data_IF_245103306888
#
_entry.id   IF_245103306888
#
_cell.length_a   1.000
_cell.length_b   1.000
_cell.length_c   1.000
_cell.angle_alpha   90.00
_cell.angle_beta   90.00
_cell.angle_gamma   90.00
#
_symmetry.space_group_name_H-M   'P 1'
#
loop_
_entity.id
_entity.type
_entity.pdbx_description
1 polymer ?
#
# COMPACT_ATOMS: atom_id res chain seq x y z
N UNK A 1 -3.62 13.61 -23.08
CA UNK A 1 -3.38 13.98 -21.53
C UNK A 1 -3.25 12.63 -21.05
N UNK A 2 -2.96 12.38 -20.27
CA UNK A 2 -3.22 10.80 -19.50
C UNK A 2 -4.25 10.94 -18.24
N UNK A 3 -4.93 10.23 -17.65
CA UNK A 3 -5.40 10.04 -16.40
C UNK A 3 -4.38 10.51 -15.06
N UNK A 4 -3.08 10.32 -15.37
CA UNK A 4 -1.87 10.19 -14.05
C UNK A 4 -1.41 11.81 -14.10
N UNK A 5 -1.92 12.07 -15.06
CA UNK A 5 -1.07 14.06 -15.55
C UNK A 5 -2.30 15.11 -14.67
N UNK A 6 -3.44 14.19 -14.81
CA UNK A 6 -4.74 15.10 -14.46
C UNK A 6 -5.00 15.53 -13.47
N UNK A 7 -4.34 14.23 -12.95
CA UNK A 7 -4.84 13.71 -11.08
C UNK A 7 -4.15 13.94 -10.35
N UNK A 8 -2.98 12.84 -10.59
CA UNK A 8 -1.67 12.88 -9.47
C UNK A 8 -1.22 13.85 -9.76
N UNK A 9 -0.06 14.41 -10.59
CA UNK A 9 1.05 15.02 -10.82
C UNK A 9 0.63 16.43 -10.25
N UNK A 10 -0.52 17.40 -10.28
CA UNK A 10 -0.51 18.93 -9.50
C UNK A 10 -1.01 18.46 -8.38
N UNK A 11 -0.97 17.40 -7.93
CA UNK A 11 -0.91 17.06 -6.12
C UNK A 11 0.15 16.34 -5.40
N UNK A 12 0.72 15.83 -7.00
CA UNK A 12 2.25 15.38 -6.38
C UNK A 12 3.14 16.61 -6.10
N UNK A 13 3.27 17.81 -7.34
CA UNK A 13 3.58 19.27 -6.94
C UNK A 13 3.55 20.10 -5.76
N UNK A 14 2.50 19.56 -5.44
CA UNK A 14 1.31 20.87 -4.83
C UNK A 14 2.45 19.83 -2.89
N UNK A 15 2.64 18.67 -3.08
CA UNK A 15 2.60 18.26 -1.59
C UNK A 15 4.36 17.67 -1.22
N UNK A 16 4.74 18.04 -2.62
CA UNK A 16 6.34 18.12 -2.84
C UNK A 16 7.12 18.78 -1.82
N UNK A 17 7.60 18.13 -0.73
CA UNK A 17 8.34 19.00 0.55
C UNK A 17 9.71 18.81 0.08
N UNK A 18 10.72 19.28 0.22
CA UNK A 18 11.92 19.40 -0.05
C UNK A 18 12.48 18.17 0.90
N UNK A 19 13.28 17.02 0.24
CA UNK A 19 13.95 15.97 1.12
C UNK A 19 12.99 14.92 1.38
N UNK A 20 11.59 14.99 1.56
CA UNK A 20 10.73 14.12 1.33
C UNK A 20 10.46 12.93 0.43
N UNK A 21 10.34 12.17 1.00
CA UNK A 21 9.99 10.79 -0.27
C UNK A 21 8.96 10.60 -0.47
N UNK A 22 8.84 10.48 -1.93
CA UNK A 22 7.50 9.96 -2.84
C UNK A 22 7.36 8.77 -3.05
N UNK A 23 5.85 9.23 -2.29
CA UNK A 23 5.64 7.39 -2.22
C UNK A 23 4.39 6.92 -2.65
N UNK A 24 4.41 6.37 -4.16
CA UNK A 24 3.39 5.84 -4.58
C UNK A 24 2.35 4.41 -3.98
N UNK A 25 1.55 4.82 -3.74
CA UNK A 25 0.73 3.84 -3.02
C UNK A 25 -0.74 3.26 -3.88
N UNK A 26 -0.81 1.82 -4.02
CA UNK A 26 -1.37 0.85 -5.08
C UNK A 26 -2.37 0.33 -4.19
N UNK A 27 -3.07 1.00 -3.94
CA UNK A 27 -4.89 0.78 -3.13
C UNK A 27 -5.82 0.78 -4.00
N UNK A 28 -6.44 -0.26 -3.96
CA UNK A 28 -8.16 0.22 -4.74
C UNK A 28 -9.07 0.70 -3.46
N UNK A 29 -9.61 1.46 -4.14
CA UNK A 29 -10.86 2.51 -3.55
C UNK A 29 -12.00 1.70 -3.53
N UNK A 30 -12.62 1.19 -2.60
CA UNK A 30 -13.90 0.84 -2.57
C UNK A 30 -14.92 2.06 -2.33
N UNK A 31 -16.38 2.15 -2.66
CA UNK A 31 -16.81 3.38 -1.69
C UNK A 31 -18.36 2.52 -1.76
N UNK A 32 -18.23 2.35 0.12
CA UNK A 32 -19.38 2.37 0.87
C UNK A 32 -20.15 3.48 0.57
N UNK A 33 -21.46 3.19 0.60
CA UNK A 33 -22.55 3.64 0.52
C UNK A 33 -24.08 3.31 1.22
N UNK A 34 -24.26 4.09 2.65
CA UNK A 34 -25.43 4.03 3.34
C UNK A 34 -26.22 4.87 3.11
N UNK A 35 -27.72 5.00 2.78
CA UNK A 35 -29.17 6.09 2.57
C UNK A 35 -30.17 5.81 2.00
N UNK A 36 -31.09 6.29 1.94
CA UNK A 36 -32.40 6.18 1.17
C UNK A 36 -32.45 6.43 -0.58
N UNK A 37 -31.21 7.61 -0.78
CA UNK A 37 -31.23 7.65 -2.28
C UNK A 37 -30.49 7.36 -3.06
N UNK A 38 -30.53 6.29 -4.16
CA UNK A 38 -29.53 5.00 -4.52
C UNK A 38 -30.48 5.03 -6.19
N UNK A 39 -29.51 5.25 -7.45
CA UNK A 39 -28.83 4.70 -8.25
C UNK A 39 -27.86 3.56 -8.67
N UNK A 40 -27.92 2.46 -8.60
CA UNK A 40 -26.61 1.73 -9.15
C UNK A 40 -26.02 1.19 -7.86
N UNK A 41 -26.90 1.10 -6.46
CA UNK A 41 -26.18 0.48 -5.19
C UNK A 41 -26.41 -1.41 -5.40
N UNK A 42 -25.43 -1.70 -4.85
CA UNK A 42 -25.71 -3.21 -4.87
C UNK A 42 -24.65 -3.93 -3.73
N UNK A 43 -25.10 -4.74 -3.10
CA UNK A 43 -24.16 -5.49 -2.22
C UNK A 43 -22.96 -6.52 -2.98
N UNK A 44 -22.27 -6.17 -2.95
CA UNK A 44 -20.73 -6.52 -3.04
C UNK A 44 -19.73 -6.35 -2.37
N UNK A 45 -18.61 -7.45 -2.56
CA UNK A 45 -17.50 -7.59 -1.76
C UNK A 45 -16.68 -6.20 -2.10
N UNK A 46 -16.40 -5.93 -0.84
CA UNK A 46 -15.83 -4.86 -0.58
C UNK A 46 -14.54 -4.62 -0.25
N UNK A 47 -13.45 -4.41 -0.01
CA UNK A 47 -11.80 -4.58 0.67
C UNK A 47 -12.03 -3.52 1.93
N UNK A 48 -12.66 -2.46 1.31
CA UNK A 48 -12.53 -1.25 2.63
C UNK A 48 -13.51 -1.73 3.93
N UNK A 49 -14.87 -2.58 3.57
CA UNK A 49 -15.80 -2.70 4.71
C UNK A 49 -15.80 -3.81 5.33
N UNK A 50 -14.45 -4.59 5.05
CA UNK A 50 -13.90 -5.36 5.65
C UNK A 50 -15.09 -7.06 5.65
N UNK A 51 -16.36 -7.01 3.88
CA UNK A 51 -16.63 -8.07 3.93
C UNK A 51 -17.61 -7.82 2.52
N UNK A 52 -18.99 -8.03 2.84
CA UNK A 52 -19.92 -7.93 1.66
C UNK A 52 -20.74 -6.39 1.95
N UNK A 53 -20.85 -5.19 1.64
CA UNK A 53 -21.71 -4.25 1.58
C UNK A 53 -22.15 -3.29 0.89
N UNK A 54 -23.39 -2.52 0.95
CA UNK A 54 -23.44 -1.93 0.18
C UNK A 54 -22.62 -1.17 -0.74
N UNK A 55 -21.93 -1.04 -1.83
CA UNK A 55 -21.41 -0.21 -2.81
C UNK A 55 -21.68 0.32 -4.16
N UNK A 56 -21.25 1.23 -4.44
CA UNK A 56 -21.68 1.91 -6.09
C UNK A 56 -21.31 0.70 -6.77
N UNK A 57 -21.96 0.22 -7.89
CA UNK A 57 -21.80 -0.34 -8.84
C UNK A 57 -21.53 0.77 -10.75
N UNK A 58 -20.31 1.10 -10.52
CA UNK A 58 -20.23 1.56 -12.03
C UNK A 58 -20.27 0.98 -13.01
N UNK A 59 -20.82 1.08 -14.12
CA UNK A 59 -21.10 0.56 -15.69
C UNK A 59 -19.94 0.85 -15.80
N UNK A 60 -19.32 -0.32 -16.71
CA UNK A 60 -17.73 0.01 -17.32
C UNK A 60 -18.27 0.18 -18.38
N UNK A 61 -17.54 0.31 -19.49
CA UNK A 61 -17.53 0.50 -21.23
C UNK A 61 -17.60 -1.49 -21.11
N UNK A 62 -19.05 -1.20 -22.52
CA UNK A 62 -18.67 -3.03 -22.68
C UNK A 62 -17.82 -3.43 -23.42
N UNK A 63 -16.94 -2.68 -24.03
CA UNK A 63 -15.65 -3.00 -24.48
C UNK A 63 -14.20 -3.30 -23.73
N UNK A 64 -14.27 -2.95 -22.75
CA UNK A 64 -13.19 -3.42 -21.03
C UNK A 64 -13.18 -4.62 -20.80
N UNK A 65 -11.41 -5.23 -21.20
CA UNK A 65 -11.03 -6.38 -21.15
C UNK A 65 -11.00 -6.29 -19.74
N UNK A 66 -10.90 -7.43 -19.24
CA UNK A 66 -10.82 -8.17 -17.83
C UNK A 66 -9.60 -8.29 -17.90
N UNK A 67 -8.50 -7.38 -16.73
CA UNK A 67 -7.53 -7.15 -16.14
C UNK A 67 -6.86 -7.07 -14.73
N UNK A 68 -5.79 -8.04 -14.66
CA UNK A 68 -5.76 -8.26 -13.26
C UNK A 68 -5.45 -7.01 -12.22
N UNK A 69 -5.09 -6.65 -10.89
CA UNK A 69 -4.65 -5.95 -9.96
C UNK A 69 -3.18 -5.67 -10.51
N UNK A 70 -2.26 -6.56 -10.59
CA UNK A 70 -0.83 -6.18 -11.10
C UNK A 70 -0.94 -5.87 -12.66
N UNK A 71 -1.93 -6.34 -13.49
CA UNK A 71 -2.02 -5.58 -14.55
C UNK A 71 -2.35 -4.32 -15.01
N UNK A 72 -3.36 -3.86 -14.09
CA UNK A 72 -4.08 -2.40 -14.00
C UNK A 72 -2.55 -1.58 -13.42
N UNK A 73 -2.10 -1.81 -12.19
CA UNK A 73 -0.90 -1.20 -11.60
C UNK A 73 -0.16 -1.50 -12.50
N UNK A 74 0.92 -2.03 -13.14
CA UNK A 74 1.54 -1.77 -14.70
C UNK A 74 1.08 -0.95 -15.36
N UNK A 75 -0.27 -0.81 -15.65
CA UNK A 75 -1.00 0.22 -16.78
C UNK A 75 -0.69 1.63 -16.51
N UNK A 76 -1.11 1.63 -15.03
CA UNK A 76 -1.01 3.26 -13.64
C UNK A 76 0.08 3.58 -13.79
N UNK A 77 1.55 2.92 -13.83
CA UNK A 77 2.88 3.27 -13.36
C UNK A 77 3.28 3.61 -14.99
N UNK A 78 3.08 2.75 -16.07
CA UNK A 78 3.59 3.44 -17.09
C UNK A 78 3.24 4.59 -17.79
N UNK A 79 1.87 4.99 -17.29
CA UNK A 79 1.08 6.19 -17.47
C UNK A 79 2.11 7.28 -16.45
N UNK A 80 2.07 6.82 -15.07
CA UNK A 80 3.14 7.98 -14.83
C UNK A 80 4.70 8.02 -15.27
N UNK A 81 5.11 6.56 -15.63
CA UNK A 81 6.54 6.88 -15.95
C UNK A 81 6.73 7.96 -17.60
N UNK A 82 5.81 7.45 -18.19
CA UNK A 82 5.62 8.25 -19.47
C UNK A 82 5.03 9.76 -18.99
N UNK A 83 4.55 10.13 -17.79
CA UNK A 83 4.13 11.92 -17.62
C UNK A 83 5.50 11.81 -16.78
N UNK A 84 6.63 11.32 -16.55
CA UNK A 84 7.92 12.12 -16.11
C UNK A 84 7.65 11.90 -14.56
N UNK A 85 6.82 11.53 -13.58
CA UNK A 85 6.55 11.27 -12.51
C UNK A 85 7.62 10.42 -11.83
N UNK A 86 8.01 10.64 -10.83
CA UNK A 86 9.57 9.87 -9.94
C UNK A 86 9.13 9.41 -8.85
N UNK A 87 8.81 8.34 -8.14
CA UNK A 87 8.67 8.07 -7.19
C UNK A 87 9.73 7.22 -6.86
N UNK A 88 10.02 7.68 -5.11
CA UNK A 88 10.46 6.85 -4.39
C UNK A 88 10.53 5.68 -3.94
N UNK A 89 9.39 5.38 -3.61
CA UNK A 89 9.24 3.67 -3.50
C UNK A 89 7.52 3.69 -3.95
N UNK A 90 7.06 2.36 -4.62
CA UNK A 90 5.66 1.98 -4.81
C UNK A 90 5.80 1.34 -3.64
N UNK A 91 4.83 1.22 -2.86
CA UNK A 91 3.96 0.41 -2.28
C UNK A 91 2.74 -0.38 -2.67
N UNK A 92 2.48 -1.50 -1.86
CA UNK A 92 1.02 -2.36 -1.91
C UNK A 92 1.27 -3.22 -0.90
N UNK A 93 0.02 -3.51 -1.58
CA UNK A 93 -0.73 -4.99 -0.38
C UNK A 93 0.09 -6.44 -0.81
N UNK A 94 -0.54 -7.61 -0.06
CA UNK A 94 -0.23 -8.80 -0.23
C UNK A 94 -0.61 -9.34 -1.18
N UNK A 95 -1.92 -8.78 -2.41
CA UNK A 95 -1.90 -9.10 -4.03
C UNK A 95 -1.18 -8.89 -4.78
N UNK A 96 -0.84 -7.57 -4.38
CA UNK A 96 0.32 -7.16 -5.79
C UNK A 96 1.94 -7.75 -5.28
N UNK A 97 2.14 -7.99 -4.17
CA UNK A 97 3.43 -8.40 -3.62
C UNK A 97 3.56 -9.88 -4.20
N UNK A 98 1.91 -10.87 -4.38
CA UNK A 98 2.14 -11.81 -4.79
C UNK A 98 2.40 -11.70 -6.23
N UNK A 99 2.28 -10.63 -7.25
CA UNK A 99 2.24 -10.72 -8.07
C UNK A 99 3.96 -10.46 -9.25
N UNK A 100 4.05 -11.88 -9.78
CA UNK A 100 5.79 -11.47 -10.27
C UNK A 100 5.68 -10.86 -11.20
N UNK A 101 4.82 -10.59 -12.17
CA UNK A 101 5.01 -9.84 -13.17
C UNK A 101 5.03 -8.11 -13.05
N UNK A 102 4.51 -7.59 -11.97
CA UNK A 102 4.51 -6.50 -11.22
C UNK A 102 5.38 -5.73 -10.50
N UNK A 103 6.67 -7.18 -10.05
CA UNK A 103 7.91 -7.19 -9.24
C UNK A 103 9.52 -7.10 -10.35
N UNK A 104 8.87 -8.22 -11.29
CA UNK A 104 9.47 -7.56 -12.65
C UNK A 104 9.31 -6.16 -12.86
N UNK A 105 8.39 -5.66 -13.78
CA UNK A 105 8.54 -4.58 -14.02
C UNK A 105 9.45 -3.58 -13.41
N UNK A 106 8.87 -3.26 -12.27
CA UNK A 106 9.19 -2.31 -11.24
C UNK A 106 11.29 -2.71 -11.27
N UNK A 107 11.31 -3.69 -11.34
CA UNK A 107 12.84 -3.97 -11.04
C UNK A 107 13.36 -4.00 -12.64
N UNK A 108 12.70 -4.15 -13.62
CA UNK A 108 13.27 -3.80 -14.87
C UNK A 108 13.22 -2.23 -15.29
N UNK A 109 12.86 -1.45 -14.45
CA UNK A 109 12.71 0.25 -14.23
C UNK A 109 13.40 0.73 -13.59
N UNK A 110 14.41 0.03 -12.52
CA UNK A 110 14.66 0.48 -11.47
C UNK A 110 13.93 1.24 -10.22
N UNK A 111 12.57 0.70 -10.25
CA UNK A 111 12.15 1.25 -9.51
C UNK A 111 11.69 0.49 -8.00
N UNK A 112 12.32 1.04 -6.67
CA UNK A 112 12.04 1.11 -5.69
C UNK A 112 10.83 0.31 -5.14
N UNK A 113 10.30 -0.66 -4.45
CA UNK A 113 9.13 -0.92 -3.85
C UNK A 113 9.17 -1.48 -2.41
N UNK A 114 7.72 -1.74 -1.61
CA UNK A 114 8.25 -2.45 -0.76
C UNK A 114 6.40 -2.63 -0.60
N UNK A 115 6.85 -4.21 -1.66
CA UNK A 115 5.49 -4.64 -0.98
C UNK A 115 4.92 -5.54 -0.07
N UNK A 116 3.44 -5.86 0.28
CA UNK A 116 3.65 -6.80 1.48
C UNK A 116 3.67 -8.51 0.95
N UNK A 117 3.60 -9.40 1.66
CA UNK A 117 3.72 -10.67 0.90
C UNK A 117 3.29 -11.39 2.16
N UNK A 118 3.50 -12.83 1.56
CA UNK A 118 2.53 -13.54 2.66
C UNK A 118 3.38 -14.29 3.91
N UNK A 119 3.50 -15.01 4.75
CA UNK A 119 3.99 -15.57 5.86
C UNK A 119 5.33 -16.53 5.02
N UNK A 120 4.25 -17.15 4.15
CA UNK A 120 4.96 -18.29 3.53
C UNK A 120 5.81 -18.34 2.52
N UNK A 121 6.08 -16.65 1.83
CA UNK A 121 6.52 -16.31 0.91
C UNK A 121 8.01 -16.87 1.07
N UNK A 122 8.90 -17.64 0.17
CA UNK A 122 10.21 -18.23 -0.05
C UNK A 122 10.88 -16.92 -0.65
N UNK A 123 12.17 -17.08 0.58
CA UNK A 123 12.72 -15.75 0.23
C UNK A 123 14.54 -17.10 0.14
N UNK A 124 15.18 -16.49 -1.17
CA UNK A 124 16.96 -17.32 -0.60
C UNK A 124 17.74 -16.13 -0.11
N UNK A 125 18.08 -16.52 1.12
CA UNK A 125 18.94 -16.39 1.53
C UNK A 125 20.30 -17.07 1.29
N UNK A 126 21.52 -15.52 1.50
CA UNK A 126 22.84 -15.75 1.52
C UNK A 126 23.35 -17.60 1.80
N UNK A 127 24.28 -18.14 1.44
CA UNK A 127 24.80 -19.62 1.32
C UNK A 127 23.43 -20.88 1.00
N UNK A 128 22.88 -20.47 -0.29
CA UNK A 128 22.01 -20.78 -1.20
C UNK A 128 20.87 -21.72 -0.07
N UNK A 129 20.24 -21.16 0.66
CA UNK A 129 19.17 -21.68 1.66
C UNK A 129 18.18 -20.96 1.32
N UNK A 130 17.07 -21.26 1.42
CA UNK A 130 15.58 -21.21 0.79
C UNK A 130 14.45 -21.13 1.99
N UNK A 131 13.98 -20.06 2.78
CA UNK A 131 13.45 -20.20 3.81
C UNK A 131 11.86 -19.34 3.51
N UNK A 132 11.00 -19.78 4.24
CA UNK A 132 9.89 -19.13 4.40
C UNK A 132 9.91 -17.61 5.37
N UNK A 133 8.94 -16.58 5.23
CA UNK A 133 9.00 -15.49 6.00
C UNK A 133 9.60 -16.07 7.59
N UNK A 134 7.78 -16.66 8.22
CA UNK A 134 8.01 -17.55 9.32
C UNK A 134 9.92 -17.82 9.83
N UNK A 135 10.41 -18.92 8.52
CA UNK A 135 11.38 -19.64 9.17
C UNK A 135 12.48 -18.39 9.36
N UNK A 136 12.51 -17.60 8.70
CA UNK A 136 13.65 -16.62 8.09
C UNK A 136 13.36 -16.00 10.07
N UNK A 137 12.61 -15.27 10.34
CA UNK A 137 12.22 -14.84 11.94
C UNK A 137 12.35 -15.53 13.14
N UNK A 138 11.98 -17.22 12.58
CA UNK A 138 12.33 -18.15 13.81
C UNK A 138 13.88 -18.14 13.87
N UNK A 139 14.66 -18.47 12.85
CA UNK A 139 16.18 -18.66 12.81
C UNK A 139 16.91 -17.34 12.95
N UNK A 140 16.48 -16.09 12.61
CA UNK A 140 17.82 -15.07 12.46
C UNK A 140 16.68 -13.75 13.44
N UNK A 141 15.60 -13.65 13.52
CA UNK A 141 14.99 -12.50 14.87
C UNK A 141 14.51 -13.17 15.80
N UNK A 142 15.48 -14.37 16.54
CA UNK A 142 15.08 -14.50 17.99
C UNK A 142 15.18 -13.54 19.54
N UNK A 143 16.50 -12.51 19.21
CA UNK A 143 16.80 -11.96 19.73
C UNK A 143 16.17 -10.35 19.73
N UNK A 144 15.58 -9.39 20.59
CA UNK A 144 15.15 -8.69 21.09
C UNK A 144 15.82 -7.43 20.17
N UNK A 145 17.15 -7.42 20.47
CA UNK A 145 18.21 -6.53 19.95
C UNK A 145 18.20 -6.21 18.27
N UNK A 146 17.67 -7.04 17.36
CA UNK A 146 17.76 -6.85 16.10
C UNK A 146 16.24 -6.65 15.92
N UNK A 147 15.25 -6.36 16.70
CA UNK A 147 13.87 -5.16 16.53
C UNK A 147 14.35 -3.31 17.02
N UNK A 148 14.03 -2.76 15.73
CA UNK A 148 13.62 -1.40 15.91
C UNK A 148 12.77 -0.97 16.50
N UNK A 149 12.33 -0.59 17.58
CA UNK A 149 10.73 -0.23 17.57
C UNK A 149 10.47 1.39 17.39
N UNK A 150 9.97 1.56 16.28
CA UNK A 150 9.08 2.60 16.03
C UNK A 150 7.49 3.02 15.81
N UNK A 151 6.86 4.08 17.01
CA UNK A 151 5.98 4.31 16.91
C UNK A 151 5.26 4.76 15.23
N UNK A 152 4.28 4.56 15.07
CA UNK A 152 3.51 4.76 13.28
C UNK A 152 2.74 6.00 13.69
N UNK A 153 2.85 6.08 15.19
CA UNK A 153 1.69 7.79 15.60
C UNK A 153 0.55 7.32 16.11
N UNK A 154 -0.41 7.75 16.79
CA UNK A 154 -1.77 8.04 17.48
C UNK A 154 -2.68 7.72 16.34
N UNK A 155 -2.89 6.47 16.20
CA UNK A 155 -3.73 6.31 15.54
C UNK A 155 -4.78 6.31 16.19
N UNK A 156 -6.43 6.39 15.52
CA UNK A 156 -8.22 6.06 15.45
C UNK A 156 -8.47 4.99 17.13
N UNK A 157 -7.25 4.23 16.75
CA UNK A 157 -7.26 2.95 17.66
C UNK A 157 -6.39 2.57 18.60
N UNK A 158 -5.89 3.99 19.00
CA UNK A 158 -4.89 3.92 20.00
C UNK A 158 -3.25 3.88 19.11
N UNK A 159 -2.02 4.11 20.26
CA UNK A 159 -0.79 4.12 19.95
C UNK A 159 -0.05 2.75 19.11
N UNK A 160 -0.17 2.99 17.97
CA UNK A 160 0.29 1.99 16.85
C UNK A 160 1.83 1.50 17.14
N UNK A 161 2.67 0.70 18.24
CA UNK A 161 4.10 0.67 18.63
C UNK A 161 4.32 -0.48 17.70
N UNK A 162 4.97 -0.29 16.63
CA UNK A 162 5.38 -1.74 16.00
C UNK A 162 7.22 -2.14 16.27
N UNK A 163 7.31 -2.87 16.36
CA UNK A 163 8.69 -3.41 16.39
C UNK A 163 9.27 -4.26 14.87
N UNK A 164 10.39 -3.10 13.97
CA UNK A 164 10.77 -3.64 12.78
C UNK A 164 11.94 -4.61 13.02
N UNK A 165 11.89 -4.95 11.71
CA UNK A 165 13.67 -5.75 11.61
C UNK A 165 13.86 -6.02 10.05
N UNK A 166 14.73 -5.92 9.86
CA UNK A 166 15.27 -6.52 8.11
C UNK A 166 16.29 -7.08 7.87
N UNK A 167 16.28 -7.70 7.14
CA UNK A 167 17.10 -8.71 7.10
C UNK A 167 17.81 -8.83 4.97
N UNK A 168 18.80 -9.03 4.88
CA UNK A 168 19.41 -9.04 3.28
C UNK A 168 19.01 -10.27 2.65
N UNK A 169 18.79 -10.53 1.66
CA UNK A 169 18.45 -11.79 0.90
C UNK A 169 19.59 -12.26 0.23
N UNK A 170 19.75 -13.63 -0.50
CA UNK A 170 21.03 -13.50 -1.45
C UNK A 170 21.30 -12.47 -2.36
N UNK A 171 20.41 -11.94 -3.05
CA UNK A 171 20.56 -10.83 -3.39
C UNK A 171 20.57 -9.23 -3.06
N UNK A 172 21.75 -8.48 -3.01
CA UNK A 172 22.33 -7.50 -2.67
C UNK A 172 21.13 -6.20 -2.49
N UNK A 173 19.96 -6.10 -3.44
CA UNK A 173 19.44 -5.28 -3.81
C UNK A 173 17.72 -5.63 -2.69
N UNK A 174 17.65 -6.73 -2.90
CA UNK A 174 16.22 -6.96 -2.18
C UNK A 174 16.29 -7.24 -0.73
N UNK A 175 15.33 -6.95 -0.04
CA UNK A 175 15.34 -6.84 1.30
C UNK A 175 14.28 -7.45 2.22
N UNK A 176 14.36 -7.93 3.13
CA UNK A 176 12.57 -8.69 3.95
C UNK A 176 12.78 -7.48 4.55
N UNK A 177 11.93 -6.88 4.93
CA UNK A 177 11.18 -6.01 5.83
C UNK A 177 9.88 -6.82 7.10
N UNK A 178 10.59 -7.17 7.98
CA UNK A 178 9.28 -7.69 9.03
C UNK A 178 8.83 -6.66 10.22
N UNK A 179 7.37 -6.55 10.22
CA UNK A 179 6.73 -5.31 11.54
C UNK A 179 6.25 -6.06 12.12
N UNK A 180 6.33 -6.73 13.69
CA UNK A 180 5.84 -7.12 15.17
C UNK A 180 4.83 -6.56 15.45
N UNK A 181 3.73 -6.38 15.41
CA UNK A 181 2.52 -6.01 16.59
C UNK A 181 3.08 -6.09 18.19
N UNK A 182 3.43 -4.50 18.77
CA UNK A 182 4.25 -4.85 20.16
C UNK A 182 3.51 -5.32 21.59
N UNK A 183 2.05 -5.65 20.87
CA UNK A 183 0.87 -5.69 21.83
C UNK A 183 0.21 -7.08 21.61
N UNK A 184 -0.22 -7.25 19.87
CA UNK A 184 -0.70 -8.80 19.42
C UNK A 184 0.18 -9.73 19.30
N UNK A 185 1.42 -9.46 19.17
CA UNK A 185 2.45 -10.38 18.69
C UNK A 185 2.75 -10.63 16.92
N UNK A 186 1.57 -10.12 16.00
CA UNK A 186 1.07 -10.06 14.72
C UNK A 186 2.24 -9.62 14.03
N UNK A 187 2.61 -10.88 13.08
CA UNK A 187 3.67 -10.19 12.04
C UNK A 187 3.59 -9.98 11.00
N UNK A 188 3.91 -8.57 10.07
CA UNK A 188 3.54 -8.20 8.80
C UNK A 188 5.13 -8.48 8.46
N UNK A 189 4.80 -9.30 6.82
CA UNK A 189 5.84 -9.52 5.99
C UNK A 189 6.36 -8.64 4.84
N UNK A 190 7.28 -7.53 4.60
CA UNK A 190 6.97 -6.66 3.27
C UNK A 190 8.26 -7.30 2.08
N UNK A 191 8.36 -7.60 1.43
CA UNK A 191 9.34 -7.99 0.17
C UNK A 191 9.77 -6.64 -0.40
N UNK A 192 11.11 -6.06 -0.24
CA UNK A 192 11.82 -4.51 -0.69
C UNK A 192 12.69 -4.65 -1.68
N UNK A 193 12.46 -4.12 -2.87
CA UNK A 193 13.49 -4.18 -3.82
C UNK A 193 13.82 -2.35 -3.68
N UNK A 194 15.52 -2.56 -3.80
CA UNK A 194 16.13 -0.92 -3.31
C UNK A 194 17.24 -1.30 -4.61
N UNK A 195 16.96 -0.24 -5.65
CA UNK A 195 17.97 -0.80 -6.60
C UNK A 195 19.62 0.10 -6.35
N UNK A 196 20.46 -0.67 -6.67
CA UNK A 196 22.17 -0.14 -6.56
C UNK A 196 22.24 1.41 -6.55
N UNK A 197 23.41 2.12 -6.06
CA UNK A 197 23.99 3.51 -6.27
C UNK A 197 22.55 4.18 -5.10
N UNK A 198 21.41 3.92 -4.50
CA UNK A 198 20.65 4.31 -3.60
C UNK A 198 21.12 3.94 -2.08
N UNK A 199 21.35 4.79 -1.06
CA UNK A 199 21.09 4.55 -0.07
C UNK A 199 20.11 3.89 0.67
N UNK A 200 19.89 2.54 1.11
CA UNK A 200 19.01 2.13 1.84
C UNK A 200 18.86 2.04 3.23
N UNK A 201 18.36 3.01 3.86
CA UNK A 201 18.41 3.03 5.16
C UNK A 201 16.86 1.74 6.12
N UNK A 202 17.21 1.59 7.27
CA UNK A 202 16.13 1.34 7.97
C UNK A 202 14.49 2.33 8.24
N UNK A 203 15.13 3.61 8.55
CA UNK A 203 13.61 4.63 8.54
C UNK A 203 13.14 4.59 7.11
N UNK A 204 13.83 4.61 5.49
CA UNK A 204 13.14 5.09 4.57
C UNK A 204 12.07 3.59 3.94
N UNK A 205 12.62 2.25 4.61
CA UNK A 205 11.92 0.77 4.43
C UNK A 205 10.79 1.13 5.80
N UNK A 206 10.97 1.47 6.57
CA UNK A 206 10.08 1.34 7.61
C UNK A 206 8.78 2.60 7.02
N UNK A 207 9.10 4.30 6.95
CA UNK A 207 8.60 4.83 5.84
C UNK A 207 7.30 4.42 5.24
N UNK A 208 7.90 3.68 4.07
CA UNK A 208 7.23 2.84 3.18
C UNK A 208 6.76 1.82 3.80
N UNK A 209 6.86 1.47 4.83
CA UNK A 209 6.23 -0.13 5.06
C UNK A 209 5.28 0.25 5.79
N UNK A 210 4.93 1.34 6.68
CA UNK A 210 3.88 2.27 7.41
C UNK A 210 2.47 2.07 6.96
N UNK A 211 1.46 1.54 7.28
CA UNK A 211 0.18 1.90 7.19
C UNK A 211 0.01 2.94 6.03
N UNK A 212 -0.21 2.98 4.98
CA UNK A 212 -0.96 4.48 4.04
C UNK A 212 -1.98 4.78 5.39
N UNK A 213 -1.73 6.53 5.33
CA UNK A 213 -2.79 7.29 5.76
C UNK A 213 -4.65 7.16 5.30
N UNK A 214 -4.27 6.72 4.00
CA UNK A 214 -5.52 6.43 3.38
C UNK A 214 -6.06 5.31 3.32
N UNK A 215 -5.46 4.58 4.08
CA UNK A 215 -6.28 2.96 4.79
C UNK A 215 -6.86 3.19 6.26
N UNK A 216 -5.78 4.34 6.90
CA UNK A 216 -6.40 4.58 8.44
C UNK A 216 -7.50 5.53 8.10
N UNK A 217 -7.70 6.04 7.45
CA UNK A 217 -8.76 7.19 7.54
C UNK A 217 -9.88 7.04 6.32
N UNK A 218 -9.74 6.12 5.48
CA UNK A 218 -11.09 5.27 4.77
C UNK A 218 -12.16 5.23 5.99
N UNK A 219 -11.99 4.69 7.37
CA UNK A 219 -12.59 4.31 8.64
C UNK A 219 -13.82 5.28 9.08
N UNK A 220 -13.01 7.16 8.78
CA UNK A 220 -13.60 7.83 9.94
C UNK A 220 -13.57 9.61 8.76
N UNK A 221 -15.16 8.86 7.72
CA UNK A 221 -15.45 9.98 6.83
C UNK A 221 -16.62 9.93 7.37
N UNK A 222 -17.72 9.89 7.87
CA UNK A 222 -19.17 10.57 8.27
C UNK A 222 -19.05 11.10 6.77
N UNK A 223 -20.31 10.89 6.31
CA UNK A 223 -20.75 11.24 4.83
C UNK A 223 -21.55 12.82 5.43
N UNK A 224 -20.51 13.96 5.60
CA UNK A 224 -21.26 15.23 5.06
C UNK A 224 -21.59 15.96 3.93
N UNK A 225 -22.95 16.17 4.00
CA UNK A 225 -23.63 16.72 3.23
C UNK A 225 -24.92 16.72 3.30
N UNK A 226 -25.09 17.34 4.38
CA UNK A 226 -26.77 17.38 4.56
C UNK A 226 -26.84 19.30 4.71
N UNK A 227 -27.41 19.56 3.49
CA UNK A 227 -27.58 21.49 3.78
C UNK A 227 -28.76 21.58 3.90
N UNK A 228 -29.21 21.49 5.43
CA UNK A 228 -30.64 22.42 5.66
C UNK A 228 -31.02 23.12 5.48
N UNK A 229 -31.51 23.42 4.05
CA UNK A 229 -32.49 24.88 3.34
C UNK A 229 -33.65 24.84 4.45
N UNK A 230 -33.39 25.43 5.57
CA UNK A 230 -34.52 25.86 6.11
C UNK A 230 -35.61 26.95 5.53
N UNK A 231 -36.51 26.72 5.39
CA UNK A 231 -37.55 26.78 4.58
C UNK A 231 -38.47 27.68 5.21
N UNK A 232 -38.52 28.88 6.02
CA UNK A 232 -39.35 29.49 6.55
C UNK A 232 -40.22 30.34 5.86
N UNK A 233 -41.75 29.46 6.33
CA UNK A 233 -42.98 30.01 5.11
C UNK A 233 -44.22 30.71 6.68
N UNK A 234 -44.55 32.10 6.24
CA UNK A 234 -45.85 32.81 6.75
C UNK A 234 -47.14 32.31 6.47
N UNK A 235 -48.29 32.58 7.03
CA UNK A 235 -48.80 32.19 6.62
C UNK A 235 -49.92 31.15 8.01
#
# INVERSE_FOLDING_TARGET
MSVVRRFAVPHLDAAARPHALTIGVLDETGQEKHGTATAGVKRQHMGCAGGIDNGITTALPLDLTFATKGELAIGLLRDAYADAVHLDFVVGDEVYGTCTKLRTFLEEHGQAYVLRVRATFILALGGGTSLTGEQVVARHLKQKRKWTIHSAGTGSKGERIYAWAWIATARPVHYLLVRKHCVTGELAFHYCHVPAGRPVTLPCLIAAGLPCPVCAGQRSRPSEGGVSSGGGGPG
#
